data_IF_320738595963
#
_entry.id   IF_320738595963
#
_cell.length_a   1.000
_cell.length_b   1.000
_cell.length_c   1.000
_cell.angle_alpha   90.00
_cell.angle_beta   90.00
_cell.angle_gamma   90.00
#
_symmetry.space_group_name_H-M   'P 1'
#
loop_
_entity.id
_entity.type
_entity.pdbx_description
1 polymer ?
#
# COMPACT_ATOMS: atom_id res chain seq x y z
N UNK A 1 16.80 30.14 0.79
CA UNK A 1 14.86 29.32 0.71
C UNK A 1 15.18 29.24 -0.45
N UNK A 2 14.48 27.91 -1.21
CA UNK A 2 14.07 27.27 -2.06
C UNK A 2 13.00 27.81 -2.70
N UNK A 3 12.92 28.44 -3.64
CA UNK A 3 11.57 29.16 -4.51
C UNK A 3 10.38 28.13 -4.67
N UNK A 4 9.14 28.58 -4.59
CA UNK A 4 8.29 27.40 -5.02
C UNK A 4 8.40 26.82 -6.13
N UNK A 5 9.06 27.40 -7.51
CA UNK A 5 9.21 26.74 -8.35
C UNK A 5 10.29 25.88 -8.39
N UNK A 6 11.44 26.12 -8.11
CA UNK A 6 12.12 24.69 -8.05
C UNK A 6 11.86 23.95 -6.91
N UNK A 7 11.29 23.96 -6.00
CA UNK A 7 10.64 22.63 -4.96
C UNK A 7 9.43 21.77 -6.24
N UNK A 8 8.94 22.56 -7.02
CA UNK A 8 7.66 21.92 -8.13
C UNK A 8 8.85 21.09 -8.88
N UNK A 9 9.41 21.86 -9.23
CA UNK A 9 10.89 21.19 -10.25
C UNK A 9 11.15 19.80 -10.39
N UNK A 10 11.59 19.96 -8.58
CA UNK A 10 12.48 18.42 -7.98
C UNK A 10 11.39 17.73 -7.96
N UNK A 11 10.53 17.52 -7.44
CA UNK A 11 8.62 16.91 -7.25
C UNK A 11 8.64 16.51 -8.79
N UNK A 12 8.35 17.28 -9.39
CA UNK A 12 8.11 16.50 -10.94
C UNK A 12 9.22 15.79 -11.45
N UNK A 13 10.72 16.09 -11.33
CA UNK A 13 11.38 15.59 -11.71
C UNK A 13 11.59 13.91 -10.80
N UNK A 14 11.44 14.43 -9.83
CA UNK A 14 11.14 12.48 -8.90
C UNK A 14 10.53 11.49 -9.76
N UNK A 15 9.14 12.37 -9.54
CA UNK A 15 8.03 11.93 -10.40
C UNK A 15 8.48 11.16 -11.49
N UNK A 16 8.84 11.78 -12.33
CA UNK A 16 9.04 11.23 -13.94
C UNK A 16 10.22 10.12 -13.76
N UNK A 17 11.32 10.17 -12.80
CA UNK A 17 12.05 9.23 -12.60
C UNK A 17 11.50 7.74 -11.94
N UNK A 18 10.88 7.98 -11.17
CA UNK A 18 9.84 6.54 -10.80
C UNK A 18 9.13 6.31 -12.05
N UNK A 19 8.22 7.12 -12.68
CA UNK A 19 8.02 6.23 -13.67
C UNK A 19 8.57 5.83 -14.89
N UNK A 20 9.85 6.23 -15.24
CA UNK A 20 11.01 5.77 -15.89
C UNK A 20 11.87 4.94 -15.40
N UNK A 21 11.37 4.09 -14.26
CA UNK A 21 12.06 3.16 -13.29
C UNK A 21 13.99 3.65 -13.55
N UNK A 22 13.93 4.97 -12.89
CA UNK A 22 15.51 4.97 -12.93
C UNK A 22 15.59 4.85 -11.42
N UNK A 23 15.87 4.27 -10.76
CA UNK A 23 16.45 4.61 -9.15
C UNK A 23 17.36 5.39 -8.80
N UNK A 24 18.33 4.94 -9.74
CA UNK A 24 19.53 6.01 -9.24
C UNK A 24 19.46 7.41 -8.74
N UNK A 25 18.20 8.14 -10.43
CA UNK A 25 17.87 9.27 -10.65
C UNK A 25 17.42 9.67 -9.70
N UNK A 26 16.41 8.59 -9.12
CA UNK A 26 15.03 9.09 -8.29
C UNK A 26 16.04 8.99 -6.32
N UNK A 27 16.75 8.18 -6.33
CA UNK A 27 18.12 8.66 -5.07
C UNK A 27 18.72 9.50 -5.60
N UNK A 28 19.13 10.46 -6.26
CA UNK A 28 19.81 11.43 -6.38
C UNK A 28 19.07 12.64 -6.17
N UNK A 29 17.76 12.72 -6.91
CA UNK A 29 17.17 14.19 -6.57
C UNK A 29 16.16 13.61 -5.08
N UNK A 30 15.90 12.84 -4.65
CA UNK A 30 15.43 12.74 -3.30
C UNK A 30 16.48 13.44 -2.69
N UNK A 31 18.16 13.00 -2.30
CA UNK A 31 19.01 13.06 -1.58
C UNK A 31 19.12 15.03 -2.13
N UNK A 32 18.50 15.61 -3.07
CA UNK A 32 18.94 16.60 -3.48
C UNK A 32 17.42 17.69 -2.88
N UNK A 33 16.61 17.01 -3.19
CA UNK A 33 15.56 17.84 -2.23
C UNK A 33 15.92 17.50 -0.66
N UNK A 34 16.67 17.16 0.34
CA UNK A 34 16.86 17.04 1.20
C UNK A 34 17.79 17.82 1.47
N UNK A 35 18.78 18.05 0.78
CA UNK A 35 20.10 19.22 1.28
C UNK A 35 19.36 20.66 0.89
N UNK A 36 18.09 20.87 0.19
CA UNK A 36 17.88 21.65 -0.31
C UNK A 36 16.71 22.42 0.72
N UNK A 37 15.68 21.34 1.82
CA UNK A 37 14.97 21.31 2.32
C UNK A 37 14.16 21.92 2.41
N UNK A 38 13.61 20.86 1.29
CA UNK A 38 12.37 20.84 0.84
C UNK A 38 11.89 19.67 1.79
N UNK A 39 10.24 19.88 2.15
CA UNK A 39 9.69 19.08 3.01
C UNK A 39 9.29 17.73 2.85
N UNK A 40 10.42 16.76 3.26
CA UNK A 40 9.90 15.34 2.75
C UNK A 40 9.13 14.69 2.58
N UNK A 41 7.97 15.21 3.75
CA UNK A 41 6.62 14.41 3.47
C UNK A 41 5.31 14.73 2.06
N UNK A 42 6.32 16.17 1.96
CA UNK A 42 5.43 16.63 0.38
C UNK A 42 6.44 15.84 -0.77
N UNK A 43 7.09 16.06 -0.57
CA UNK A 43 7.82 15.10 -2.13
C UNK A 43 7.42 13.61 -1.83
N UNK A 44 7.61 13.01 -0.93
CA UNK A 44 6.76 11.51 -0.71
C UNK A 44 5.35 11.48 -1.29
N UNK A 45 5.28 12.24 -1.12
CA UNK A 45 3.50 12.56 -1.69
C UNK A 45 3.37 12.80 -2.84
N UNK A 46 3.79 14.21 -3.19
CA UNK A 46 3.62 14.38 -4.70
C UNK A 46 4.69 14.09 -5.32
N UNK A 47 5.87 13.36 -4.89
CA UNK A 47 6.76 12.45 -6.13
C UNK A 47 6.72 10.84 -6.37
N UNK A 48 7.12 10.38 -5.17
CA UNK A 48 6.76 8.99 -5.08
C UNK A 48 5.27 8.76 -5.28
N UNK A 49 4.46 8.79 -4.95
CA UNK A 49 3.40 8.43 -4.52
C UNK A 49 2.38 8.60 -5.71
N UNK A 50 2.36 9.98 -6.31
CA UNK A 50 1.97 10.18 -7.36
C UNK A 50 2.12 9.50 -8.36
N UNK A 51 3.32 9.50 -8.47
CA UNK A 51 4.28 8.59 -9.70
C UNK A 51 3.74 7.16 -9.18
N UNK A 52 4.05 6.32 -8.12
CA UNK A 52 2.94 5.09 -8.47
C UNK A 52 1.96 4.42 -8.33
N UNK A 53 0.91 5.80 -8.27
CA UNK A 53 -0.16 5.86 -8.46
C UNK A 53 -0.71 6.03 -9.90
N UNK A 54 0.58 6.56 -11.05
CA UNK A 54 -0.04 6.63 -12.05
C UNK A 54 0.95 5.56 -12.91
N UNK A 55 1.57 4.87 -12.27
CA UNK A 55 1.99 3.30 -12.84
C UNK A 55 0.68 2.11 -12.55
N UNK A 56 0.61 2.77 -11.38
CA UNK A 56 -1.18 1.77 -11.06
C UNK A 56 -1.99 1.77 -12.21
N UNK A 57 -2.63 3.03 -12.73
CA UNK A 57 -3.50 3.19 -13.41
C UNK A 57 -2.93 2.67 -14.85
N UNK A 58 -1.50 3.21 -15.58
CA UNK A 58 -0.61 2.51 -16.57
C UNK A 58 -1.31 0.99 -16.23
N UNK A 59 -0.31 0.66 -15.64
CA UNK A 59 -1.28 -1.15 -14.98
C UNK A 59 -2.59 -1.24 -15.75
N UNK A 60 -3.71 -0.79 -14.83
CA UNK A 60 -5.42 -0.97 -15.31
C UNK A 60 -5.43 -0.97 -16.23
N UNK A 61 -4.84 0.41 -17.23
CA UNK A 61 -4.98 0.59 -19.20
C UNK A 61 -4.21 -0.21 -19.95
N UNK A 62 -3.63 -1.50 -19.16
CA UNK A 62 -2.47 -2.30 -19.95
C UNK A 62 -1.41 -1.85 -20.65
N UNK A 63 -0.92 -0.55 -20.38
CA UNK A 63 0.14 0.06 -21.12
C UNK A 63 1.58 -0.26 -20.13
N UNK A 64 0.73 -0.57 -18.64
CA UNK A 64 2.30 -1.47 -18.28
C UNK A 64 1.94 -2.59 -17.30
N UNK A 65 2.70 -3.34 -17.31
CA UNK A 65 2.84 -4.93 -17.06
C UNK A 65 3.44 -5.21 -15.18
N UNK A 66 3.18 -6.02 -15.34
CA UNK A 66 3.89 -6.08 -13.48
C UNK A 66 5.44 -5.81 -13.54
N UNK A 67 6.19 -6.61 -14.54
CA UNK A 67 8.01 -5.85 -14.54
C UNK A 67 8.03 -4.67 -14.24
N UNK A 68 7.08 -3.74 -15.01
CA UNK A 68 7.32 -2.18 -15.15
C UNK A 68 6.72 -1.83 -13.38
N UNK A 69 5.63 -2.50 -13.47
CA UNK A 69 5.48 -2.10 -11.69
C UNK A 69 6.52 -2.14 -10.66
N UNK A 70 7.14 -3.51 -10.52
CA UNK A 70 8.05 -3.92 -9.78
C UNK A 70 9.49 -2.84 -9.99
N UNK A 71 9.76 -2.38 -10.95
CA UNK A 71 10.60 -1.67 -11.28
C UNK A 71 10.44 0.06 -10.73
N UNK A 72 9.46 0.14 -11.21
CA UNK A 72 8.74 1.72 -10.69
C UNK A 72 8.99 1.54 -9.00
N UNK A 73 8.23 0.47 -8.30
CA UNK A 73 8.60 0.34 -6.96
C UNK A 73 10.24 0.08 -6.23
N UNK A 74 11.07 -0.28 -6.94
CA UNK A 74 12.34 -0.30 -7.21
C UNK A 74 13.13 1.12 -6.87
N UNK A 75 12.42 2.03 -8.04
CA UNK A 75 13.00 3.16 -7.93
C UNK A 75 12.11 4.55 -6.49
N UNK A 76 10.84 4.10 -6.47
CA UNK A 76 10.31 4.29 -5.44
C UNK A 76 10.87 4.35 -3.82
N UNK A 77 11.25 3.14 -3.85
CA UNK A 77 11.89 2.68 -2.48
C UNK A 77 13.22 3.31 -2.32
N UNK A 78 13.68 3.29 -3.21
CA UNK A 78 15.33 4.13 -3.57
C UNK A 78 15.19 5.71 -3.21
N UNK A 79 14.06 6.09 -3.24
CA UNK A 79 13.34 7.44 -3.02
C UNK A 79 13.26 7.87 -1.49
N UNK A 80 11.96 6.67 -0.89
CA UNK A 80 11.78 6.79 0.20
C UNK A 80 12.94 6.10 1.10
N UNK A 81 13.88 5.26 1.22
CA UNK A 81 14.91 5.05 1.80
C UNK A 81 15.68 6.79 2.30
N UNK A 82 15.90 7.53 1.20
CA UNK A 82 16.37 8.45 1.52
C UNK A 82 15.77 9.47 1.97
N UNK A 83 14.03 9.94 2.03
CA UNK A 83 13.20 10.78 2.58
C UNK A 83 12.96 10.73 4.28
N UNK A 84 12.49 8.68 4.02
CA UNK A 84 12.15 8.61 5.29
C UNK A 84 12.65 9.31 6.93
N UNK A 85 13.96 9.13 6.81
CA UNK A 85 14.82 9.90 7.94
C UNK A 85 14.31 11.17 8.01
N UNK A 86 13.91 12.17 7.57
CA UNK A 86 13.65 13.17 6.95
C UNK A 86 12.07 14.11 7.95
N UNK A 87 10.94 13.02 7.37
CA UNK A 87 10.01 13.04 7.69
C UNK A 87 9.37 13.95 9.00
N UNK A 88 8.84 14.67 9.26
CA UNK A 88 8.91 14.65 10.96
C UNK A 88 7.53 14.02 11.75
N UNK A 89 7.71 13.42 12.85
CA UNK A 89 7.25 12.91 13.52
C UNK A 89 6.02 12.91 13.52
N UNK A 90 5.35 14.56 13.78
CA UNK A 90 4.49 14.96 13.95
C UNK A 90 3.29 14.60 12.97
N UNK A 91 3.75 14.24 11.76
CA UNK A 91 2.93 14.04 10.84
C UNK A 91 2.66 11.96 10.35
N UNK A 92 3.63 11.69 10.84
CA UNK A 92 4.10 9.88 11.32
C UNK A 92 2.87 9.17 12.31
N UNK A 93 2.33 10.42 13.37
CA UNK A 93 1.25 10.05 14.30
C UNK A 93 -0.14 10.36 14.24
N UNK A 94 -0.11 10.72 12.77
CA UNK A 94 -1.42 10.23 12.02
C UNK A 94 -1.33 9.52 10.90
N UNK A 95 -0.48 8.76 10.89
CA UNK A 95 -0.65 7.85 9.72
C UNK A 95 -0.68 6.19 10.10
N UNK A 96 -2.15 5.95 9.02
CA UNK A 96 -2.93 4.93 9.10
C UNK A 96 -1.97 3.88 9.09
N UNK A 97 -2.88 2.91 9.45
CA UNK A 97 -1.64 1.18 9.70
C UNK A 97 -2.42 0.44 8.71
N UNK A 98 -2.06 -0.26 8.47
CA UNK A 98 -2.59 -2.05 7.90
C UNK A 98 -2.04 -3.29 7.97
N UNK A 99 -2.77 -3.78 8.28
CA UNK A 99 -1.91 -5.72 8.15
C UNK A 99 -2.32 -6.31 6.84
N UNK A 100 -1.20 -7.03 6.79
CA UNK A 100 -2.10 -7.03 4.86
C UNK A 100 -1.11 -8.66 5.01
N UNK A 101 -1.58 -9.66 4.36
CA UNK A 101 -1.06 -10.68 4.26
C UNK A 101 -1.75 -12.04 2.87
N UNK A 102 -0.74 -13.08 2.78
CA UNK A 102 -1.65 -13.78 2.16
C UNK A 102 -1.98 -15.21 2.65
N UNK A 103 -3.25 -15.40 2.87
CA UNK A 103 -3.65 -16.13 3.34
C UNK A 103 -3.15 -18.17 3.41
N UNK A 104 -3.50 -18.87 4.57
CA UNK A 104 -2.77 -20.23 4.85
C UNK A 104 -2.93 -20.97 3.63
N UNK A 105 -2.22 -21.49 3.50
CA UNK A 105 -2.47 -22.38 1.92
C UNK A 105 -2.12 -22.01 1.18
N UNK A 106 -1.66 -20.76 0.44
CA UNK A 106 -1.22 -19.74 -0.47
C UNK A 106 0.01 -19.28 -0.61
N UNK A 107 1.00 -19.30 -1.64
CA UNK A 107 2.07 -18.75 -1.49
C UNK A 107 2.45 -17.59 -2.47
N UNK A 108 1.37 -17.27 -3.21
CA UNK A 108 1.41 -16.30 -4.26
C UNK A 108 0.92 -14.68 -3.99
N UNK A 109 2.44 -14.29 -3.50
CA UNK A 109 2.08 -13.11 -2.95
C UNK A 109 2.85 -11.91 -4.00
N UNK A 110 2.82 -12.13 -5.10
CA UNK A 110 3.29 -10.91 -5.98
C UNK A 110 2.01 -9.43 -6.05
N UNK A 111 0.85 -10.13 -5.82
CA UNK A 111 -0.22 -9.36 -5.83
C UNK A 111 -0.34 -8.45 -4.73
N UNK A 112 0.07 -9.34 -3.34
CA UNK A 112 -0.15 -8.38 -1.88
C UNK A 112 0.78 -7.59 -1.66
N UNK A 113 2.05 -7.88 -2.35
CA UNK A 113 3.29 -7.59 -2.75
C UNK A 113 3.14 -6.02 -3.13
N UNK A 114 2.60 -6.02 -4.37
CA UNK A 114 2.01 -4.76 -5.10
C UNK A 114 0.96 -3.72 -4.73
N UNK A 115 0.11 -4.14 -3.90
CA UNK A 115 -0.71 -3.82 -2.87
C UNK A 115 0.16 -2.89 -1.54
N UNK A 116 0.90 -3.73 -1.29
CA UNK A 116 1.69 -3.86 0.28
C UNK A 116 2.17 -1.83 -0.32
N UNK A 117 2.66 -2.11 -1.62
CA UNK A 117 3.84 -0.75 -2.35
C UNK A 117 2.84 0.61 -2.88
N UNK A 118 1.48 0.65 -2.69
CA UNK A 118 0.54 1.06 -3.05
C UNK A 118 0.59 2.22 -1.66
N UNK A 119 0.46 0.99 -0.48
CA UNK A 119 -0.17 1.94 0.97
C UNK A 119 1.25 2.02 1.01
N UNK A 120 2.30 1.31 1.40
CA UNK A 120 3.82 2.07 1.52
C UNK A 120 3.84 3.89 0.67
N UNK A 121 3.82 3.26 -0.35
CA UNK A 121 3.56 4.91 -1.27
C UNK A 121 2.61 5.94 -0.77
N UNK A 122 1.50 5.81 -0.52
CA UNK A 122 0.73 6.56 0.26
C UNK A 122 0.89 7.22 1.57
N UNK A 123 1.52 6.69 2.30
CA UNK A 123 2.37 7.17 3.50
C UNK A 123 1.44 6.50 4.75
N UNK A 124 1.10 5.37 4.60
CA UNK A 124 0.36 4.05 5.52
C UNK A 124 1.54 2.91 6.07
N UNK A 125 1.60 2.75 7.35
CA UNK A 125 1.95 2.19 8.06
C UNK A 125 1.44 0.59 7.41
N UNK A 126 2.35 -0.49 6.79
CA UNK A 126 2.40 -1.66 6.95
C UNK A 126 3.02 -2.79 7.45
N UNK A 127 2.30 -3.34 7.72
CA UNK A 127 2.52 -4.87 8.84
C UNK A 127 2.53 -5.95 7.85
N UNK A 128 3.47 -5.93 7.35
CA UNK A 128 3.72 -7.26 6.57
C UNK A 128 3.88 -8.88 6.85
N UNK A 129 2.84 -9.99 7.34
CA UNK A 129 2.70 -11.18 7.35
C UNK A 129 3.40 -12.02 6.32
N UNK A 130 3.38 -11.81 4.91
CA UNK A 130 4.21 -12.47 3.80
C UNK A 130 3.15 -13.52 3.72
N UNK A 131 3.29 -14.50 3.19
CA UNK A 131 2.74 -15.67 2.74
C UNK A 131 2.45 -16.60 3.72
N UNK A 132 1.47 -17.85 3.01
CA UNK A 132 1.24 -19.22 3.63
C UNK A 132 0.68 -18.42 5.30
N UNK A 133 0.33 -17.32 5.76
CA UNK A 133 -0.11 -17.18 7.14
C UNK A 133 -1.01 -17.85 8.17
N UNK A 134 -0.87 -18.27 8.72
CA UNK A 134 -1.89 -18.76 9.80
C UNK A 134 -2.79 -17.85 10.16
N UNK A 135 -4.05 -18.33 10.05
CA UNK A 135 -5.34 -17.50 10.40
C UNK A 135 -4.97 -16.58 11.46
N UNK A 136 -4.86 -17.27 12.71
CA UNK A 136 -4.78 -16.36 13.73
C UNK A 136 -3.51 -15.42 13.90
N UNK A 137 -2.30 -15.66 13.03
CA UNK A 137 -1.36 -14.31 12.74
C UNK A 137 -2.31 -13.15 12.10
N UNK A 138 -3.22 -13.09 11.75
CA UNK A 138 -4.07 -11.82 11.50
C UNK A 138 -4.18 -10.98 12.81
N UNK A 139 -5.11 -11.51 13.92
CA UNK A 139 -6.15 -11.76 14.71
C UNK A 139 -4.73 -11.51 15.93
N UNK A 140 -3.70 -11.68 15.87
CA UNK A 140 -2.58 -11.45 16.96
C UNK A 140 -2.01 -9.95 16.48
N UNK A 141 -2.05 -9.80 15.00
CA UNK A 141 -0.85 -8.69 14.32
C UNK A 141 -1.81 -8.00 14.62
N UNK A 142 -3.18 -7.58 14.34
CA UNK A 142 -4.10 -6.71 14.66
C UNK A 142 -4.44 -6.11 16.07
N UNK A 143 -4.23 -7.32 16.94
CA UNK A 143 -4.28 -6.70 18.67
C UNK A 143 -3.30 -6.27 19.27
N UNK A 144 -1.76 -6.24 18.00
CA UNK A 144 -0.32 -5.98 18.78
C UNK A 144 -0.61 -4.00 18.15
N UNK A 145 -1.15 -4.05 16.55
CA UNK A 145 -0.90 -2.82 16.17
C UNK A 145 -1.90 -1.52 16.13
N UNK A 146 -3.20 -2.35 16.09
CA UNK A 146 -4.27 -1.93 16.42
C UNK A 146 -4.75 -0.76 14.81
N UNK A 147 -3.99 -1.98 14.10
CA UNK A 147 -4.37 -1.40 12.47
C UNK A 147 -5.94 -1.36 11.99
N UNK A 148 -5.87 0.29 11.18
CA UNK A 148 -7.56 0.34 11.13
C UNK A 148 -7.75 -0.75 9.64
N UNK A 149 -7.12 -1.46 9.08
CA UNK A 149 -6.88 -2.29 7.99
C UNK A 149 -6.22 -3.45 8.57
N UNK A 150 -7.31 -4.40 8.56
CA UNK A 150 -6.63 -5.93 8.13
C UNK A 150 -6.70 -6.59 6.24
N UNK A 151 -5.91 -6.92 5.65
CA UNK A 151 -6.13 -6.94 4.38
C UNK A 151 -5.66 -8.10 4.17
N UNK A 152 -6.25 -9.06 3.94
CA UNK A 152 -6.11 -10.70 3.05
C UNK A 152 -6.28 -10.74 1.43
N UNK A 153 -5.38 -12.04 0.92
CA UNK A 153 -4.81 -11.70 -0.39
C UNK A 153 -5.01 -13.52 -0.47
N UNK A 154 -5.62 -14.03 -1.43
CA UNK A 154 -5.62 -15.06 -1.68
C UNK A 154 -5.58 -15.34 -3.71
N UNK A 155 -5.24 -16.51 -4.01
CA UNK A 155 -4.96 -16.20 -5.77
C UNK A 155 -5.70 -18.00 -5.84
N UNK A 156 -5.84 -18.57 -5.10
CA UNK A 156 -6.48 -20.19 -5.39
C UNK A 156 -8.06 -20.27 -4.71
N UNK A 157 -8.61 -20.93 -5.21
CA UNK A 157 -9.77 -21.17 -4.78
C UNK A 157 -10.14 -21.71 -3.68
N UNK A 158 -9.19 -22.51 -2.90
CA UNK A 158 -9.40 -23.24 -2.08
C UNK A 158 -8.96 -22.66 -0.86
N UNK A 159 -7.63 -21.74 -0.88
CA UNK A 159 -7.49 -21.00 -0.06
C UNK A 159 -8.08 -20.06 0.75
N UNK A 160 -8.97 -19.21 -0.06
CA UNK A 160 -10.37 -18.02 -0.39
C UNK A 160 -11.01 -18.56 0.75
N UNK A 161 -11.22 -20.03 0.91
CA UNK A 161 -12.73 -20.78 1.49
C UNK A 161 -11.71 -20.53 3.17
N UNK A 162 -10.93 -20.32 3.43
CA UNK A 162 -10.54 -20.27 5.20
C UNK A 162 -10.09 -18.61 5.51
N UNK A 163 -10.80 -17.42 4.39
CA UNK A 163 -11.20 -16.18 4.95
C UNK A 163 -12.44 -15.80 6.16
N UNK A 164 -12.96 -16.32 5.74
CA UNK A 164 -14.38 -16.11 6.86
C UNK A 164 -14.26 -16.75 8.37
N UNK A 165 -13.41 -17.93 8.65
CA UNK A 165 -13.00 -18.00 9.02
C UNK A 165 -11.47 -16.96 9.99
N UNK A 166 -10.83 -16.77 9.50
CA UNK A 166 -9.72 -15.43 9.74
C UNK A 166 -11.03 -14.10 10.11
N UNK A 167 -11.60 -13.71 9.18
CA UNK A 167 -12.45 -12.68 9.34
C UNK A 167 -12.97 -12.89 10.77
N UNK A 168 -13.39 -14.22 11.20
CA UNK A 168 -14.04 -14.37 12.66
C UNK A 168 -13.39 -14.45 13.60
N UNK A 169 -11.89 -14.76 13.60
CA UNK A 169 -10.76 -14.59 14.80
C UNK A 169 -10.69 -13.14 14.78
N UNK A 170 -10.49 -12.32 13.70
CA UNK A 170 -9.91 -10.69 13.59
C UNK A 170 -11.42 -9.91 14.39
N UNK A 171 -12.67 -10.42 14.20
CA UNK A 171 -13.35 -9.89 14.54
C UNK A 171 -13.56 -10.07 16.08
N UNK A 172 -13.30 -11.01 16.60
CA UNK A 172 -13.03 -11.51 18.04
C UNK A 172 -12.60 -10.99 18.60
N UNK A 173 -11.03 -10.27 18.25
CA UNK A 173 -10.51 -9.39 18.91
C UNK A 173 -10.65 -7.90 18.94
N UNK A 174 -11.48 -7.43 17.30
CA UNK A 174 -11.69 -6.46 17.94
C UNK A 174 -12.91 -6.16 16.14
N UNK A 175 -13.85 -5.78 16.94
CA UNK A 175 -14.93 -5.85 16.48
C UNK A 175 -15.33 -4.79 15.27
N UNK A 176 -14.65 -3.62 15.25
CA UNK A 176 -14.64 -2.29 15.09
C UNK A 176 -13.35 -1.91 13.77
N UNK A 177 -12.53 -3.24 13.16
CA UNK A 177 -11.38 -3.25 12.27
C UNK A 177 -12.58 -3.61 11.01
N UNK A 178 -11.80 -2.49 10.15
CA UNK A 178 -12.00 -2.90 8.68
C UNK A 178 -11.30 -3.79 8.57
N UNK A 179 -12.33 -4.53 7.39
CA UNK A 179 -11.25 -6.01 6.79
C UNK A 179 -11.63 -6.26 5.16
N UNK A 180 -10.25 -6.18 4.24
CA UNK A 180 -10.06 -6.09 2.71
C UNK A 180 -9.98 -7.60 2.23
N UNK A 181 -10.75 -7.99 1.32
CA UNK A 181 -9.98 -8.88 0.55
C UNK A 181 -9.79 -8.43 -0.64
N UNK A 182 -8.87 -9.14 -1.04
CA UNK A 182 -7.92 -9.27 -2.59
C UNK A 182 -7.65 -10.45 -3.14
N UNK A 183 -7.73 -10.61 -4.58
CA UNK A 183 -7.15 -11.30 -4.97
C UNK A 183 -7.71 -12.07 -6.24
N UNK A 184 -7.30 -13.30 -7.28
CA UNK A 184 -8.18 -13.22 -8.70
C UNK A 184 -9.74 -13.99 -8.54
N UNK A 185 -9.72 -14.96 -7.42
CA UNK A 185 -10.82 -15.68 -7.56
C UNK A 185 -11.55 -15.18 -6.50
N UNK A 186 -11.71 -13.50 -6.03
CA UNK A 186 -12.73 -13.04 -5.01
C UNK A 186 -13.29 -12.00 -6.40
N UNK A 187 -14.54 -11.45 -5.82
CA UNK A 187 -15.49 -10.83 -6.56
C UNK A 187 -15.95 -9.70 -5.07
N UNK A 188 -16.26 -8.63 -5.15
CA UNK A 188 -16.97 -7.48 -4.11
C UNK A 188 -17.86 -8.21 -3.86
N UNK A 189 -18.61 -9.29 -4.64
CA UNK A 189 -19.64 -9.99 -3.77
C UNK A 189 -19.48 -11.08 -3.09
N UNK A 190 -18.27 -12.19 -3.24
CA UNK A 190 -17.89 -12.80 -2.68
C UNK A 190 -17.07 -12.33 -1.28
N UNK A 191 -16.60 -10.70 -1.32
CA UNK A 191 -15.79 -10.50 -0.08
C UNK A 191 -16.89 -10.28 0.87
N UNK A 192 -18.27 -9.08 -0.18
CA UNK A 192 -19.36 -9.16 1.43
C UNK A 192 -19.83 -10.46 2.15
N UNK A 193 -20.17 -11.66 1.37
CA UNK A 193 -20.60 -12.89 1.54
C UNK A 193 -19.78 -13.24 2.78
N UNK A 194 -18.36 -12.98 2.76
CA UNK A 194 -17.45 -13.43 3.81
C UNK A 194 -17.55 -12.89 4.91
N UNK A 195 -17.83 -11.18 5.24
CA UNK A 195 -17.98 -10.44 6.02
C UNK A 195 -17.48 -9.37 6.04
N UNK A 196 -16.01 -9.12 4.72
CA UNK A 196 -15.94 -8.15 4.43
C UNK A 196 -16.37 -6.74 4.17
N UNK A 197 -15.58 -5.82 5.10
CA UNK A 197 -16.31 -4.63 4.36
C UNK A 197 -15.83 -4.26 3.39
N UNK A 198 -14.58 -4.52 2.05
CA UNK A 198 -14.32 -3.92 1.25
C UNK A 198 -13.45 -4.86 0.78
N UNK A 199 -13.09 -4.68 -0.88
CA UNK A 199 -12.17 -5.33 -2.04
C UNK A 199 -12.14 -4.26 -2.90
N UNK A 200 -10.70 -5.24 -3.52
CA UNK A 200 -10.39 -4.22 -4.59
C UNK A 200 -9.62 -5.20 -5.88
N UNK A 201 -10.56 -4.86 -7.12
CA UNK A 201 -10.04 -5.88 -8.36
C UNK A 201 -8.45 -5.60 -8.49
N UNK A 202 -7.89 -4.79 -7.99
CA UNK A 202 -6.67 -4.78 -8.51
C UNK A 202 -5.55 -3.87 -7.53
N UNK A 203 -4.29 -3.74 -7.14
CA UNK A 203 -3.34 -3.32 -6.82
C UNK A 203 -3.70 -1.29 -6.80
N UNK A 204 -3.42 -0.97 -7.94
CA UNK A 204 -4.02 0.00 -8.46
C UNK A 204 -5.15 0.75 -7.44
N UNK A 205 -6.18 0.10 -7.57
CA UNK A 205 -7.23 0.45 -6.66
C UNK A 205 -7.25 0.38 -4.90
N UNK A 206 -6.32 -0.39 -4.63
CA UNK A 206 -6.42 -1.02 -3.04
C UNK A 206 -6.46 0.24 -2.62
N UNK A 207 -5.83 1.08 -2.07
CA UNK A 207 -6.09 2.61 -1.48
C UNK A 207 -6.78 3.31 -2.00
N UNK A 208 -7.43 3.44 -2.91
CA UNK A 208 -8.30 4.15 -3.23
C UNK A 208 -10.09 3.28 -2.43
N UNK A 209 -9.60 1.91 -2.93
CA UNK A 209 -11.19 1.47 -2.03
C UNK A 209 -11.05 1.50 -0.55
N UNK A 210 -10.19 1.25 -0.12
CA UNK A 210 -9.62 1.16 1.85
C UNK A 210 -10.34 2.26 1.90
N UNK A 211 -9.69 3.78 1.78
CA UNK A 211 -10.27 5.02 1.96
C UNK A 211 -11.93 5.38 1.88
N UNK A 212 -12.44 5.06 0.91
CA UNK A 212 -13.76 4.69 0.66
C UNK A 212 -14.16 3.84 1.71
N UNK A 213 -13.88 2.88 1.82
CA UNK A 213 -14.07 1.64 2.73
C UNK A 213 -14.38 2.16 4.23
N UNK A 214 -13.06 2.99 4.84
CA UNK A 214 -13.18 3.46 5.80
C UNK A 214 -14.04 4.83 6.37
N UNK A 215 -14.31 5.94 5.17
CA UNK A 215 -15.00 6.67 5.51
C UNK A 215 -16.72 6.98 5.11
N UNK A 216 -17.34 5.33 5.21
CA UNK A 216 -18.28 4.81 5.07
C UNK A 216 -18.49 3.94 6.83
N UNK A 217 -17.22 3.75 7.33
CA UNK A 217 -17.30 2.84 8.82
C UNK A 217 -17.70 3.90 9.47
N UNK A 218 -16.69 4.99 9.44
CA UNK A 218 -16.72 6.28 10.73
C UNK A 218 -17.88 7.25 10.21
N UNK A 219 -19.27 6.98 9.53
CA UNK A 219 -20.06 7.35 9.34
C UNK A 219 -21.13 6.99 10.26
#
# INVERSE_FOLDING_TARGET
>A
MVTGEETQKIVSDIYNAVLHMDEDSTRELSQAAVEKGIDAYHVVIHGLTAAMDKAGELYVQQEYFVPELLLCSDALYAGLEVLRPHIKTSELDKQRQIVIGVVEGDIHDIGKNLVKIMFEADGWIVHDLGRDVVLQRFAEEQKRTHSDIVAMSALMTTSMLAMPKAIEMIRAVDPDVAIMLGGAPLTQEIAINYGADGYADNAGEAVKAAMKMLERLHK
#
